data_IF_353454412972
#
_entry.id   IF_353454412972
#
_cell.length_a   1.000
_cell.length_b   1.000
_cell.length_c   1.000
_cell.angle_alpha   90.00
_cell.angle_beta   90.00
_cell.angle_gamma   90.00
#
_symmetry.space_group_name_H-M   'P 1'
#
loop_
_entity.id
_entity.type
_entity.pdbx_description
1 polymer ?
#
# COMPACT_ATOMS: atom_id res chain seq x y z
N UNK A 1 31.92 -42.09 1.87
CA UNK A 1 30.77 -41.67 1.54
C UNK A 1 29.96 -41.24 2.26
N UNK A 2 30.13 -41.32 3.55
CA UNK A 2 29.64 -40.29 4.89
C UNK A 2 29.49 -39.33 5.09
N UNK A 3 31.45 -39.23 5.22
CA UNK A 3 31.96 -38.04 5.06
C UNK A 3 31.24 -36.79 3.99
N UNK A 4 31.82 -37.39 2.86
CA UNK A 4 31.36 -36.10 2.24
C UNK A 4 29.95 -35.98 1.89
N UNK A 5 28.91 -36.47 2.04
CA UNK A 5 27.12 -36.56 2.06
C UNK A 5 27.21 -35.38 3.54
N UNK A 6 27.81 -35.32 4.62
CA UNK A 6 27.87 -34.67 5.78
C UNK A 6 28.55 -33.09 5.25
N UNK A 7 29.56 -33.28 4.25
CA UNK A 7 30.23 -31.88 3.91
C UNK A 7 29.59 -31.73 2.92
N UNK A 8 28.87 -31.98 2.20
CA UNK A 8 27.92 -31.54 1.10
C UNK A 8 26.73 -30.42 2.09
N UNK A 9 25.85 -31.38 2.52
CA UNK A 9 24.84 -30.74 3.54
C UNK A 9 24.90 -29.77 3.95
N UNK A 10 26.67 -29.73 4.92
CA UNK A 10 27.37 -28.46 5.82
C UNK A 10 26.99 -27.39 4.43
N UNK A 11 27.39 -27.28 3.55
CA UNK A 11 27.65 -26.62 2.47
C UNK A 11 26.80 -26.02 1.90
N UNK A 12 25.52 -26.77 1.53
CA UNK A 12 24.39 -26.56 1.57
C UNK A 12 23.60 -25.55 2.71
N UNK A 13 23.59 -26.12 3.49
CA UNK A 13 23.06 -25.36 4.70
C UNK A 13 23.72 -23.87 5.11
N UNK A 14 25.31 -23.63 5.02
CA UNK A 14 25.93 -22.56 4.84
C UNK A 14 25.66 -21.65 3.87
N UNK A 15 25.19 -22.20 2.54
CA UNK A 15 24.38 -21.24 1.31
C UNK A 15 23.44 -20.91 1.30
N UNK A 16 22.52 -21.76 2.04
CA UNK A 16 20.81 -21.25 2.39
C UNK A 16 20.90 -20.37 3.26
N UNK A 17 21.93 -20.28 4.70
CA UNK A 17 21.82 -19.27 5.48
C UNK A 17 22.32 -17.75 4.73
N UNK A 18 22.96 -17.94 3.92
CA UNK A 18 23.87 -16.83 3.09
C UNK A 18 22.58 -16.36 2.47
N UNK A 19 21.97 -16.86 1.83
CA UNK A 19 20.85 -16.39 0.55
C UNK A 19 19.80 -16.03 1.80
N UNK A 20 19.61 -16.70 2.79
CA UNK A 20 18.25 -16.25 3.35
C UNK A 20 18.36 -14.88 3.99
N UNK A 21 19.59 -14.74 4.92
CA UNK A 21 19.55 -13.49 5.28
C UNK A 21 20.55 -12.41 4.66
N UNK A 22 20.99 -12.85 3.25
CA UNK A 22 21.97 -12.03 2.65
C UNK A 22 20.78 -11.29 1.60
N UNK A 23 20.10 -12.12 0.90
CA UNK A 23 19.85 -12.05 0.03
C UNK A 23 17.85 -12.00 -0.38
N UNK A 24 17.87 -12.69 0.76
CA UNK A 24 16.13 -13.11 0.69
C UNK A 24 14.91 -11.82 1.05
N UNK A 25 15.61 -10.93 2.23
CA UNK A 25 15.24 -10.17 3.20
C UNK A 25 14.92 -8.82 1.99
N UNK A 26 15.56 -8.73 0.24
CA UNK A 26 15.66 -7.50 -0.26
C UNK A 26 15.02 -8.20 -1.03
N UNK A 27 14.97 -9.11 -1.79
CA UNK A 27 14.68 -9.84 -3.22
C UNK A 27 13.01 -9.93 -2.85
N UNK A 28 12.70 -10.40 -2.00
CA UNK A 28 11.23 -10.84 -1.68
C UNK A 28 10.51 -10.10 -0.71
N UNK A 29 10.90 -8.74 -0.11
CA UNK A 29 10.65 -7.83 0.89
C UNK A 29 8.74 -7.76 0.01
N UNK A 30 8.83 -7.32 -1.18
CA UNK A 30 7.09 -7.04 -1.74
C UNK A 30 6.38 -8.12 -1.52
N UNK A 31 7.09 -9.67 -1.29
CA UNK A 31 5.76 -10.11 -0.56
C UNK A 31 5.56 -10.37 0.87
N UNK A 32 6.83 -9.96 1.21
CA UNK A 32 6.32 -9.86 2.77
C UNK A 32 5.87 -8.62 3.16
N UNK A 33 4.99 -7.82 2.59
CA UNK A 33 4.48 -6.59 2.78
C UNK A 33 5.23 -5.18 3.49
N UNK A 34 6.54 -5.42 2.90
CA UNK A 34 7.25 -4.68 3.50
C UNK A 34 6.69 -2.80 3.44
N UNK A 35 6.57 -2.34 4.44
CA UNK A 35 6.16 -0.51 4.36
C UNK A 35 5.10 -0.10 4.84
N UNK A 36 4.15 -1.11 4.86
CA UNK A 36 3.18 -1.18 5.50
C UNK A 36 3.46 -0.36 7.05
N UNK A 37 4.01 -1.14 8.01
CA UNK A 37 4.19 -0.64 9.30
C UNK A 37 4.39 1.00 8.96
N UNK A 38 5.49 1.16 8.21
CA UNK A 38 5.78 2.74 8.78
C UNK A 38 5.37 3.52 7.44
N UNK A 39 4.11 3.01 6.52
CA UNK A 39 2.86 3.63 6.04
C UNK A 39 1.72 3.89 6.80
N UNK A 40 1.38 3.38 7.71
CA UNK A 40 0.51 3.27 8.66
C UNK A 40 0.26 4.11 9.93
N UNK A 41 2.26 3.94 10.52
CA UNK A 41 2.90 4.91 11.62
C UNK A 41 2.64 6.28 11.08
N UNK A 42 2.82 6.32 9.96
CA UNK A 42 3.00 8.10 9.58
C UNK A 42 1.42 8.47 9.47
N UNK A 43 0.71 7.58 8.85
CA UNK A 43 -0.93 7.75 8.73
C UNK A 43 -1.27 8.35 10.11
N UNK A 44 -0.97 7.34 11.11
CA UNK A 44 -1.52 7.45 12.19
C UNK A 44 -0.85 9.12 13.02
N UNK A 45 0.25 9.19 12.87
CA UNK A 45 0.77 10.80 13.03
C UNK A 45 0.09 12.12 12.42
N UNK A 46 -0.43 11.69 11.40
CA UNK A 46 -0.83 12.87 10.64
C UNK A 46 -2.70 12.90 10.14
N UNK A 47 -3.46 11.81 10.43
CA UNK A 47 -4.58 11.75 10.05
C UNK A 47 -5.26 12.22 10.66
N UNK A 48 -5.38 13.25 11.66
CA UNK A 48 -6.59 14.10 12.11
C UNK A 48 -5.97 15.33 11.52
N UNK A 49 -5.49 15.96 10.55
CA UNK A 49 -5.33 17.13 9.39
C UNK A 49 -6.00 16.73 8.32
N UNK A 50 -6.66 15.69 8.19
CA UNK A 50 -7.27 15.47 6.64
C UNK A 50 -8.75 14.48 7.25
N UNK A 51 -9.73 14.68 6.30
CA UNK A 51 -11.35 13.75 6.82
C UNK A 51 -10.50 12.46 6.62
N UNK A 52 -10.27 12.50 5.68
CA UNK A 52 -9.82 10.81 5.50
C UNK A 52 -8.44 10.01 4.95
N UNK A 53 -8.30 8.66 4.90
CA UNK A 53 -7.07 8.42 4.40
C UNK A 53 -7.68 6.94 3.45
N UNK A 54 -7.43 7.58 1.67
CA UNK A 54 -6.99 6.50 1.06
C UNK A 54 -5.95 5.71 0.30
N UNK A 55 -5.90 4.54 0.30
CA UNK A 55 -4.99 3.75 0.13
C UNK A 55 -4.86 2.54 -0.39
N UNK A 56 -4.13 2.34 -1.64
CA UNK A 56 -3.73 1.36 -2.37
C UNK A 56 -4.24 -0.05 -1.94
N UNK A 57 -4.49 -0.85 -2.95
CA UNK A 57 -4.80 -2.57 -2.51
C UNK A 57 -3.76 -3.25 -3.43
N UNK A 58 -2.63 -2.42 -3.82
CA UNK A 58 -1.89 -3.16 -4.66
C UNK A 58 -0.85 -4.06 -4.31
N UNK A 59 -0.73 -4.07 -2.97
CA UNK A 59 -0.06 -5.12 -2.34
C UNK A 59 -0.89 -6.27 -1.73
N UNK A 60 -2.21 -5.95 -2.12
CA UNK A 60 -2.97 -7.13 -1.41
C UNK A 60 -4.33 -6.70 -0.54
N UNK A 61 -4.46 -7.13 0.92
CA UNK A 61 -5.42 -6.90 1.76
C UNK A 61 -5.23 -5.61 2.74
N UNK A 62 -4.64 -4.48 2.87
CA UNK A 62 -4.10 -3.51 3.17
C UNK A 62 -4.62 -3.44 4.58
N UNK A 63 -6.43 -3.54 4.47
CA UNK A 63 -7.25 -3.33 5.55
C UNK A 63 -7.19 -4.31 6.71
N UNK A 64 -6.21 -5.32 6.33
CA UNK A 64 -5.53 -6.28 7.61
C UNK A 64 -4.72 -5.59 8.66
N UNK A 65 -3.39 -5.07 7.45
CA UNK A 65 -2.66 -4.16 8.32
C UNK A 65 -2.50 -3.21 9.12
N UNK A 66 -3.79 -2.48 8.11
CA UNK A 66 -4.35 -1.27 9.14
C UNK A 66 -4.95 -1.46 10.22
N UNK A 67 -6.10 -2.81 10.63
CA UNK A 67 -6.54 -3.25 11.78
C UNK A 67 -5.01 -3.71 12.74
N UNK A 68 -4.12 -4.36 12.09
CA UNK A 68 -3.10 -4.91 12.80
C UNK A 68 -1.94 -3.86 13.41
N UNK A 69 -1.25 -2.42 12.57
CA UNK A 69 -0.48 -1.88 12.90
C UNK A 69 -1.55 -0.71 13.93
N UNK A 70 -2.29 -0.70 13.44
CA UNK A 70 -3.57 0.67 14.42
C UNK A 70 -4.04 0.22 15.50
N UNK A 71 -4.08 -1.08 15.91
CA UNK A 71 -4.58 -2.10 16.99
C UNK A 71 -5.99 -1.55 16.73
N UNK A 72 -6.65 -1.49 15.93
CA UNK A 72 -8.38 -1.21 15.44
C UNK A 72 -8.74 -2.65 16.46
N UNK A 73 -10.04 -1.86 16.84
CA UNK A 73 -10.61 -2.73 17.73
C UNK A 73 -11.76 -3.68 16.75
N UNK A 74 -11.62 -5.04 16.84
CA UNK A 74 -12.03 -5.67 16.22
C UNK A 74 -13.85 -6.03 15.80
N UNK A 75 -14.44 -4.97 16.70
CA UNK A 75 -15.55 -4.69 16.24
C UNK A 75 -15.90 -3.85 14.76
N UNK A 76 -14.94 -3.01 14.58
CA UNK A 76 -14.76 -2.09 13.51
C UNK A 76 -14.71 -2.95 12.12
N UNK A 77 -14.32 -4.43 12.20
CA UNK A 77 -14.28 -5.20 11.08
C UNK A 77 -15.86 -6.15 11.09
N UNK A 78 -16.47 -6.06 11.91
CA UNK A 78 -17.86 -6.77 12.06
C UNK A 78 -18.70 -6.22 11.46
N UNK A 79 -19.80 -7.53 11.18
CA UNK A 79 -21.54 -6.77 10.73
C UNK A 79 -21.99 -5.92 11.81
N UNK A 80 -22.14 -4.57 11.17
CA UNK A 80 -22.36 -3.41 11.80
C UNK A 80 -21.23 -2.41 12.53
N UNK A 81 -20.15 -2.77 12.74
CA UNK A 81 -19.05 -1.96 12.97
C UNK A 81 -18.96 -1.06 11.31
N UNK A 82 -18.38 0.05 11.61
CA UNK A 82 -17.81 1.17 11.05
C UNK A 82 -17.09 1.12 9.90
N UNK A 83 -17.80 0.44 8.97
CA UNK A 83 -16.91 -0.49 7.71
C UNK A 83 -17.74 -0.43 6.79
N UNK A 84 -17.40 -0.67 5.20
CA UNK A 84 -17.86 -1.14 3.94
C UNK A 84 -17.32 -2.30 3.82
N UNK A 85 -17.36 -3.51 4.04
CA UNK A 85 -17.46 -4.63 4.13
C UNK A 85 -18.12 -5.49 2.96
N UNK A 86 -18.16 -6.36 1.66
CA UNK A 86 -19.28 -6.87 1.23
C UNK A 86 -18.95 -8.21 0.64
N UNK A 87 -19.52 -8.87 0.18
CA UNK A 87 -19.06 -10.28 -0.24
C UNK A 87 -19.33 -10.22 -2.01
N UNK A 88 -18.06 -10.43 -2.58
CA UNK A 88 -17.74 -10.56 -3.99
C UNK A 88 -16.79 -12.67 -3.71
N UNK A 89 -17.80 -12.89 -4.88
CA UNK A 89 -17.38 -14.65 -4.77
C UNK A 89 -17.84 -15.05 -3.58
N UNK A 90 -16.47 -16.15 -3.14
CA UNK A 90 -16.75 -16.72 -1.92
C UNK A 90 -16.03 -16.09 -1.06
N UNK A 91 -15.28 -14.92 -1.15
CA UNK A 91 -14.03 -13.97 -0.08
C UNK A 91 -15.46 -12.51 0.45
N UNK A 92 -14.74 -12.01 1.44
CA UNK A 92 -15.70 -10.69 1.71
C UNK A 92 -14.05 -9.77 1.16
N UNK A 93 -14.65 -8.95 0.45
CA UNK A 93 -13.76 -7.39 0.20
C UNK A 93 -14.36 -6.17 1.24
N UNK A 94 -13.29 -5.54 1.46
CA UNK A 94 -13.44 -4.26 2.09
C UNK A 94 -12.72 -2.84 1.76
N UNK A 95 -14.13 -2.17 1.88
CA UNK A 95 -13.33 -1.14 0.85
C UNK A 95 -13.24 -0.05 1.81
N UNK A 96 -13.65 0.29 3.23
CA UNK A 96 -13.60 1.31 4.04
C UNK A 96 -13.33 0.54 5.62
N UNK A 97 -12.86 1.40 6.48
CA UNK A 97 -12.72 1.09 7.92
C UNK A 97 -12.71 2.21 8.35
N UNK A 98 -13.49 2.65 9.33
CA UNK A 98 -13.69 4.07 9.52
C UNK A 98 -13.35 5.03 8.84
N UNK A 99 -12.04 5.96 8.85
CA UNK A 99 -11.98 6.90 7.88
C UNK A 99 -10.92 6.43 6.65
N UNK A 100 -10.86 5.29 6.95
CA UNK A 100 -10.02 4.77 5.57
C UNK A 100 -10.00 3.90 4.63
N UNK A 101 -10.47 4.33 3.85
CA UNK A 101 -10.92 3.62 2.26
C UNK A 101 -9.61 2.80 1.39
N UNK A 102 -9.96 1.95 0.98
CA UNK A 102 -8.99 0.73 -0.15
C UNK A 102 -9.82 0.98 -0.90
N UNK A 103 -8.75 1.41 -2.23
CA UNK A 103 -8.94 2.02 -3.43
C UNK A 103 -8.02 0.46 -4.34
N UNK A 104 -8.87 0.03 -5.29
CA UNK A 104 -7.92 -0.78 -6.62
C UNK A 104 -7.05 -0.09 -7.07
N UNK A 105 -5.56 -0.53 -7.29
CA UNK A 105 -5.19 0.00 -7.81
C UNK A 105 -4.85 0.45 -9.41
N UNK A 106 -5.81 -0.25 -10.56
CA UNK A 106 -6.54 -0.26 -11.93
C UNK A 106 -7.49 0.89 -11.69
N UNK A 107 -7.86 0.90 -10.69
CA UNK A 107 -8.87 2.11 -10.48
C UNK A 107 -8.45 3.91 -10.74
N UNK A 108 -7.28 3.58 -10.18
CA UNK A 108 -6.44 4.55 -10.04
C UNK A 108 -5.93 5.53 -11.31
N UNK A 109 -6.82 6.75 -11.96
CA UNK A 109 -5.99 7.36 -13.30
C UNK A 109 -4.94 7.78 -13.07
N UNK A 110 -4.24 7.86 -14.05
CA UNK A 110 -2.93 9.10 -14.01
C UNK A 110 -3.20 10.66 -13.84
N UNK A 111 -4.75 11.08 -13.72
CA UNK A 111 -4.86 12.26 -13.41
C UNK A 111 -5.72 12.03 -12.51
N UNK A 112 -6.05 12.63 -11.53
CA UNK A 112 -6.86 12.61 -10.82
C UNK A 112 -8.11 13.74 -10.74
N UNK A 113 -9.38 13.18 -10.57
CA UNK A 113 -10.16 14.44 -10.70
C UNK A 113 -10.84 14.52 -9.24
N UNK A 114 -12.32 14.61 -9.11
CA UNK A 114 -12.54 15.02 -7.40
C UNK A 114 -12.67 13.82 -6.75
N UNK A 115 -13.03 12.49 -7.43
CA UNK A 115 -13.54 11.25 -6.67
C UNK A 115 -12.88 10.12 -7.05
N UNK A 116 -12.29 8.50 -6.65
CA UNK A 116 -11.99 7.73 -6.75
C UNK A 116 -12.97 6.97 -7.11
N UNK A 117 -13.41 5.59 -7.64
CA UNK A 117 -14.66 4.47 -7.44
C UNK A 117 -14.25 3.53 -6.65
N UNK A 118 -15.33 2.86 -5.55
CA UNK A 118 -14.99 1.64 -4.43
C UNK A 118 -15.68 0.45 -5.67
N UNK A 119 -14.98 -0.78 -5.21
CA UNK A 119 -15.23 -1.58 -5.60
C UNK A 119 -16.40 -2.54 -5.17
N UNK A 120 -17.04 -2.08 -3.77
CA UNK A 120 -18.47 -1.93 -3.69
C UNK A 120 -19.22 -0.89 -4.27
N UNK A 121 -19.39 -0.93 -4.88
CA UNK A 121 -19.64 0.46 -5.79
C UNK A 121 -19.81 2.10 -4.84
N UNK A 122 -20.64 3.36 -6.00
CA UNK A 122 -20.08 4.25 -5.06
C UNK A 122 -18.94 4.81 -5.41
N UNK A 123 -18.08 5.79 -4.73
CA UNK A 123 -17.37 6.99 -5.06
C UNK A 123 -16.54 7.35 -3.57
N UNK A 124 -15.63 7.61 -3.47
CA UNK A 124 -14.57 8.24 -2.44
C UNK A 124 -14.14 9.81 -2.90
N UNK A 125 -14.31 10.92 -1.77
CA UNK A 125 -14.14 12.45 -2.44
C UNK A 125 -12.37 12.47 -2.10
N UNK A 126 -11.83 13.02 -3.37
CA UNK A 126 -10.02 12.77 -2.77
C UNK A 126 -9.95 14.36 -1.82
N UNK A 127 -10.98 15.42 -1.86
CA UNK A 127 -10.45 16.35 -1.36
C UNK A 127 -10.74 16.20 0.09
N UNK A 128 -9.36 16.88 0.82
CA UNK A 128 -8.87 17.04 2.48
C UNK A 128 -8.70 15.49 2.69
N UNK A 129 -7.70 14.95 1.36
CA UNK A 129 -7.69 13.32 2.00
C UNK A 129 -6.12 12.90 1.66
N UNK A 130 -5.84 12.40 3.02
CA UNK A 130 -4.00 11.59 2.82
C UNK A 130 -4.23 10.58 1.79
N UNK A 131 -3.32 10.30 1.12
CA UNK A 131 -3.34 9.70 -0.13
C UNK A 131 -2.23 8.52 -0.35
N UNK A 132 -2.09 7.56 -0.33
CA UNK A 132 -1.25 6.47 -0.07
C UNK A 132 -1.12 5.26 -1.68
N UNK A 133 -0.21 5.48 -2.22
CA UNK A 133 0.10 5.54 -3.91
C UNK A 133 0.77 4.11 -3.66
N UNK A 134 1.23 2.58 -4.60
CA UNK A 134 1.96 2.37 -5.27
C UNK A 134 2.54 3.46 -6.01
N UNK A 135 3.81 2.49 -6.69
CA UNK A 135 4.50 3.06 -7.58
C UNK A 135 3.90 3.16 -9.32
N UNK A 136 3.18 2.01 -8.84
CA UNK A 136 2.42 1.64 -10.36
C UNK A 136 1.63 2.55 -10.93
N UNK A 137 1.03 2.97 -9.38
CA UNK A 137 -0.31 3.81 -9.96
C UNK A 137 -0.41 5.21 -9.03
N UNK A 138 0.90 5.80 -9.02
CA UNK A 138 1.44 7.25 -8.55
C UNK A 138 0.92 8.44 -9.59
N UNK A 139 -0.02 9.00 -9.40
CA UNK A 139 -0.82 9.78 -10.46
C UNK A 139 0.34 11.04 -10.94
N UNK A 140 -0.24 12.38 -11.38
CA UNK A 140 0.83 13.06 -11.92
C UNK A 140 0.58 14.48 -10.91
N UNK A 141 -1.10 14.37 -10.75
CA UNK A 141 -1.16 16.18 -10.36
C UNK A 141 -1.48 15.45 -8.88
N UNK A 142 -0.43 15.00 -7.97
CA UNK A 142 -0.43 15.10 -6.55
C UNK A 142 1.29 15.60 -6.02
N UNK A 143 0.93 15.93 -4.72
CA UNK A 143 2.01 16.65 -4.23
C UNK A 143 2.65 15.31 -2.95
N UNK A 144 4.05 14.44 -3.18
CA UNK A 144 4.22 13.57 -2.44
C UNK A 144 4.79 14.72 -1.06
N UNK A 145 4.30 13.76 0.10
CA UNK A 145 4.67 14.16 1.23
C UNK A 145 6.07 13.43 1.75
N UNK A 146 5.80 11.80 1.81
CA UNK A 146 6.48 11.42 1.97
C UNK A 146 7.22 9.81 0.74
N UNK A 147 8.01 9.79 0.67
CA UNK A 147 8.00 8.06 0.48
C UNK A 147 8.70 7.23 1.20
N UNK A 148 8.01 5.59 1.08
CA UNK A 148 8.44 4.63 1.86
C UNK A 148 9.06 3.74 0.93
N UNK A 149 10.22 3.60 1.27
CA UNK A 149 10.98 2.65 0.27
C UNK A 149 11.81 1.16 1.02
N UNK A 150 11.59 0.22 -0.06
CA UNK A 150 12.62 -1.09 0.40
C UNK A 150 13.95 -0.36 0.89
N UNK A 151 14.33 -1.65 1.39
CA UNK A 151 15.79 -1.97 1.73
C UNK A 151 17.16 -1.40 0.95
N UNK A 152 16.66 -1.50 -0.18
CA UNK A 152 17.25 -0.98 -1.12
C UNK A 152 17.19 -0.29 -2.53
N UNK A 153 16.27 0.91 -1.65
CA UNK A 153 16.09 2.29 -1.96
C UNK A 153 15.03 2.35 -2.92
N UNK A 154 14.41 1.16 -3.51
CA UNK A 154 13.31 1.27 -4.21
C UNK A 154 12.06 1.89 -3.75
N UNK A 155 11.10 2.44 -4.42
CA UNK A 155 10.16 2.87 -3.61
C UNK A 155 8.72 1.94 -3.08
N UNK A 156 8.42 1.66 -2.18
CA UNK A 156 6.84 0.53 -2.07
C UNK A 156 5.83 1.75 -2.08
N UNK A 157 6.02 2.95 -1.22
CA UNK A 157 4.44 3.64 -0.90
C UNK A 157 4.91 4.85 -1.51
N UNK A 158 4.08 5.97 -2.24
CA UNK A 158 4.42 7.43 -1.79
C UNK A 158 3.23 7.79 -1.09
N UNK A 159 3.36 8.54 -0.40
CA UNK A 159 2.28 9.18 0.88
C UNK A 159 1.86 10.86 0.27
N UNK A 160 1.13 10.85 -0.39
CA UNK A 160 0.98 12.55 -0.87
C UNK A 160 -0.54 12.98 -0.90
N UNK A 161 -0.92 14.54 -1.07
CA UNK A 161 -2.00 14.74 -1.35
C UNK A 161 -2.55 15.10 -2.63
N UNK A 162 -3.54 15.54 -2.72
CA UNK A 162 -3.74 16.40 -4.35
C UNK A 162 -3.11 17.45 -4.62
N UNK A 163 -2.38 18.26 -5.67
CA UNK A 163 -2.15 19.07 -6.24
C UNK A 163 -2.98 19.85 -6.78
N UNK A 164 -3.76 21.24 -5.66
CA UNK A 164 -4.94 21.79 -6.38
C UNK A 164 -3.94 23.10 -7.21
N UNK A 165 -2.99 23.21 -7.10
CA UNK A 165 -1.95 24.34 -8.10
C UNK A 165 -1.27 23.28 -9.04
N UNK A 166 -1.36 22.06 -9.68
CA UNK A 166 -0.89 21.50 -10.61
C UNK A 166 -1.74 22.01 -11.81
N UNK A 167 -0.70 22.07 -13.03
CA UNK A 167 -0.95 22.53 -14.23
C UNK A 167 -0.57 21.51 -15.47
N UNK A 168 -1.46 21.28 -15.76
CA UNK A 168 -0.71 20.26 -17.30
C UNK A 168 0.71 20.71 -17.83
N UNK A 169 1.52 19.95 -17.87
CA UNK A 169 2.65 20.01 -19.00
C UNK A 169 2.60 21.07 -19.83
N UNK A 170 2.79 22.09 -20.47
CA UNK A 170 2.30 21.89 -22.12
C UNK A 170 3.72 21.43 -22.79
N UNK A 171 3.28 20.00 -22.94
CA UNK A 171 4.52 19.86 -24.70
C UNK A 171 4.43 20.56 -25.83
N UNK A 172 5.54 21.17 -25.67
CA UNK A 172 5.78 21.77 -26.49
C UNK A 172 6.42 21.19 -27.76
N UNK A 173 5.00 21.05 -28.83
CA UNK A 173 5.76 20.08 -29.89
C UNK A 173 7.14 21.00 -30.69
N UNK A 174 8.34 20.22 -29.87
CA UNK A 174 9.77 20.37 -31.11
C UNK A 174 9.74 20.35 -31.97
N UNK A 175 9.39 21.06 -32.98
CA UNK A 175 9.60 20.95 -34.31
C UNK A 175 10.34 20.10 -35.23
#
# INVERSE_FOLDING_TARGET
ISVSLILSCLLGYIRYLDSYYQEYQTKYAWSWQYGHEETLEYIEENKDDYDRVIFTKYYGEPHIFYAFFTNLDPKNLQPGGDNIRFKKTDWFWTDRVNTTYFVNDWEIPKLLEDTLPLESGGQVALEDSLLVFSPQSLPQNVKILKTISFQNDLPVFYIAILDKDWKTPIIRDTP
#
